data_IF_576009691318
#
_entry.id   IF_576009691318
#
_cell.length_a   1.000
_cell.length_b   1.000
_cell.length_c   1.000
_cell.angle_alpha   90.00
_cell.angle_beta   90.00
_cell.angle_gamma   90.00
#
_symmetry.space_group_name_H-M   'P 1'
#
loop_
_entity.id
_entity.type
_entity.pdbx_description
1 polymer ?
#
# COMPACT_ATOMS: atom_id res chain seq x y z
N UNK A 1 11.70 40.00 -31.39
CA UNK A 1 11.59 40.15 -29.51
C UNK A 1 10.19 38.87 -29.26
N UNK A 2 9.21 38.81 -29.73
CA UNK A 2 8.35 38.17 -29.20
C UNK A 2 8.32 36.50 -29.94
N UNK A 3 9.31 36.08 -30.27
CA UNK A 3 9.01 34.92 -30.47
C UNK A 3 10.17 33.64 -29.67
N UNK A 4 10.84 34.11 -29.23
CA UNK A 4 11.50 33.50 -28.13
C UNK A 4 10.99 33.76 -26.73
N UNK A 5 9.75 33.77 -25.90
CA UNK A 5 9.40 33.70 -24.68
C UNK A 5 8.29 32.78 -24.81
N UNK A 6 7.81 32.44 -26.47
CA UNK A 6 6.97 30.92 -26.47
C UNK A 6 7.87 29.66 -25.87
N UNK A 7 9.07 29.85 -26.25
CA UNK A 7 9.61 28.14 -25.75
C UNK A 7 10.57 27.66 -24.24
N UNK A 8 9.84 29.10 -23.80
CA UNK A 8 10.35 29.14 -21.96
C UNK A 8 9.43 28.16 -21.43
N UNK A 9 8.12 27.89 -21.59
CA UNK A 9 6.73 27.15 -21.23
C UNK A 9 6.20 25.88 -20.97
N UNK A 10 6.98 25.15 -22.64
CA UNK A 10 6.93 24.00 -22.96
C UNK A 10 8.13 23.08 -22.15
N UNK A 11 8.14 22.77 -21.15
CA UNK A 11 9.58 22.46 -20.50
C UNK A 11 9.53 22.02 -19.47
N UNK A 12 8.01 22.11 -18.79
CA UNK A 12 8.25 21.16 -17.40
C UNK A 12 8.07 19.98 -17.24
N UNK A 13 8.44 18.99 -18.41
CA UNK A 13 9.14 17.63 -18.58
C UNK A 13 8.59 16.85 -17.19
N UNK A 14 7.52 16.43 -16.81
CA UNK A 14 7.45 15.43 -15.59
C UNK A 14 8.27 14.71 -15.72
N UNK A 15 9.43 14.71 -15.54
CA UNK A 15 10.46 13.44 -15.56
C UNK A 15 10.11 12.72 -14.46
N UNK A 16 9.40 11.80 -14.60
CA UNK A 16 9.25 10.44 -13.90
C UNK A 16 10.37 10.01 -13.48
N UNK A 17 10.75 9.51 -12.02
CA UNK A 17 11.41 8.87 -11.59
C UNK A 17 12.26 7.87 -11.83
N UNK A 18 13.36 7.92 -12.26
CA UNK A 18 13.78 6.43 -12.90
C UNK A 18 13.98 5.55 -12.22
N UNK A 19 13.55 4.35 -12.54
CA UNK A 19 13.11 3.35 -11.64
C UNK A 19 13.92 1.90 -11.91
N UNK A 20 15.19 2.38 -11.73
CA UNK A 20 15.80 1.45 -12.21
C UNK A 20 15.99 -0.34 -11.67
N UNK A 21 15.19 -0.23 -10.41
CA UNK A 21 14.62 -1.00 -9.75
C UNK A 21 13.52 -1.53 -9.60
N UNK A 22 12.07 -1.34 -10.25
CA UNK A 22 11.26 -0.25 -9.87
C UNK A 22 10.00 -1.86 -9.26
N UNK A 23 10.07 -3.01 -10.32
CA UNK A 23 9.87 -4.23 -9.47
C UNK A 23 10.14 -4.71 -8.43
N UNK A 24 11.45 -4.38 -8.17
CA UNK A 24 12.56 -4.30 -6.54
C UNK A 24 11.28 -3.20 -5.47
N UNK A 25 11.63 -2.63 -5.83
CA UNK A 25 10.98 -0.88 -4.95
C UNK A 25 9.52 -1.39 -5.14
N UNK A 26 9.01 -2.25 -5.77
CA UNK A 26 7.57 -2.41 -5.39
C UNK A 26 7.51 -3.85 -4.70
N UNK A 27 8.66 -4.80 -4.70
CA UNK A 27 8.58 -6.13 -3.70
C UNK A 27 9.32 -5.66 -2.32
N UNK A 28 9.64 -4.16 -1.83
CA UNK A 28 10.73 -3.66 -0.94
C UNK A 28 9.39 -4.69 0.33
N UNK A 29 10.59 -4.95 1.31
CA UNK A 29 9.82 -5.24 2.93
C UNK A 29 9.33 -4.17 3.59
N UNK A 30 8.34 -3.28 3.06
CA UNK A 30 8.05 -2.18 3.66
C UNK A 30 7.76 -2.69 5.20
N UNK A 31 7.09 -3.43 5.63
CA UNK A 31 5.91 -3.97 6.50
C UNK A 31 6.47 -5.44 6.37
N UNK A 32 6.12 -5.97 7.90
CA UNK A 32 6.10 -7.32 8.53
C UNK A 32 5.20 -7.69 9.22
N UNK A 33 4.24 -9.02 9.34
CA UNK A 33 4.07 -9.32 10.73
C UNK A 33 4.85 -9.48 12.14
N UNK A 34 4.61 -9.30 13.35
CA UNK A 34 5.02 -9.19 14.41
C UNK A 34 3.61 -9.68 15.37
N UNK A 35 4.03 -10.17 16.43
CA UNK A 35 3.40 -10.69 17.58
C UNK A 35 3.51 -8.81 18.48
N UNK A 36 2.13 -8.03 18.58
CA UNK A 36 2.34 -6.37 19.21
C UNK A 36 1.94 -6.96 20.65
N UNK A 37 1.91 -6.06 21.97
CA UNK A 37 1.50 -5.59 23.11
C UNK A 37 1.85 -7.07 23.76
N UNK A 38 3.12 -7.48 23.70
CA UNK A 38 3.21 -8.93 24.43
C UNK A 38 3.43 -8.57 25.79
N UNK A 39 2.63 -9.19 26.74
CA UNK A 39 2.46 -9.34 28.16
C UNK A 39 1.31 -8.49 28.43
N UNK A 40 0.47 -8.03 28.03
CA UNK A 40 -0.65 -7.52 28.29
C UNK A 40 -2.10 -8.33 27.91
N UNK A 41 -3.12 -7.94 28.46
CA UNK A 41 -4.45 -8.55 27.54
C UNK A 41 -4.56 -8.91 26.68
N UNK A 42 -4.10 -7.23 26.18
CA UNK A 42 -4.30 -7.08 24.10
C UNK A 42 -3.61 -7.71 23.69
N UNK A 43 -2.63 -8.62 23.74
CA UNK A 43 -1.68 -9.44 22.78
C UNK A 43 -2.12 -9.91 21.72
N UNK A 44 -1.91 -9.71 20.78
CA UNK A 44 -2.14 -10.00 19.68
C UNK A 44 -0.86 -10.74 18.82
N UNK A 45 -1.14 -12.12 18.15
CA UNK A 45 0.42 -13.09 17.61
C UNK A 45 0.69 -11.92 15.94
N UNK A 46 0.06 -10.91 15.22
CA UNK A 46 -0.13 -10.88 13.72
C UNK A 46 -0.25 -9.51 13.40
N UNK A 47 0.21 -8.88 14.24
CA UNK A 47 0.00 -7.36 13.68
C UNK A 47 0.71 -6.61 12.60
N UNK A 48 0.39 -6.25 11.35
CA UNK A 48 1.23 -5.52 10.57
C UNK A 48 2.44 -4.26 11.34
N UNK A 49 3.87 -4.35 11.48
CA UNK A 49 4.70 -3.34 11.87
C UNK A 49 5.67 -3.16 10.98
N UNK A 50 6.21 -1.64 10.98
CA UNK A 50 6.90 -1.28 9.82
C UNK A 50 8.31 -2.29 10.21
N UNK A 51 8.84 -3.18 8.99
CA UNK A 51 9.73 -4.15 8.51
C UNK A 51 11.36 -2.77 7.99
N UNK A 52 11.32 -1.46 8.51
CA UNK A 52 12.09 -0.66 7.72
C UNK A 52 12.38 0.46 8.62
N UNK A 53 13.65 0.77 8.69
CA UNK A 53 13.41 2.64 9.25
C UNK A 53 13.96 3.44 8.17
N UNK A 54 13.51 4.52 8.04
CA UNK A 54 14.23 5.82 6.99
C UNK A 54 15.09 6.70 7.51
N UNK A 55 16.26 6.42 6.77
CA UNK A 55 17.72 6.97 7.14
C UNK A 55 17.43 8.30 6.08
N UNK A 56 18.10 9.48 6.92
CA UNK A 56 19.09 10.67 6.13
C UNK A 56 20.23 10.73 6.57
N UNK A 57 21.00 11.35 5.77
CA UNK A 57 22.59 11.85 5.78
C UNK A 57 22.75 12.92 6.95
N UNK A 58 23.87 13.24 7.82
CA UNK A 58 23.68 13.92 8.85
C UNK A 58 23.57 15.86 8.24
N UNK A 59 23.41 15.98 7.23
CA UNK A 59 23.80 17.46 6.43
C UNK A 59 22.38 17.46 5.08
N UNK A 60 21.55 16.48 5.00
CA UNK A 60 20.64 17.02 4.21
C UNK A 60 19.76 18.08 4.47
N UNK A 61 18.94 18.94 3.87
CA UNK A 61 18.44 19.46 3.65
C UNK A 61 16.96 19.77 4.31
N UNK A 62 16.15 20.60 4.97
CA UNK A 62 14.67 20.35 5.60
C UNK A 62 14.05 19.94 4.78
N UNK A 63 14.26 20.26 3.80
CA UNK A 63 12.87 19.69 2.42
C UNK A 63 13.14 18.27 2.19
N UNK A 64 14.17 17.83 2.55
CA UNK A 64 14.33 16.47 2.36
C UNK A 64 14.23 15.51 3.66
N UNK A 65 14.10 16.05 4.24
CA UNK A 65 14.00 15.67 5.80
C UNK A 65 11.96 15.43 5.84
N UNK A 66 11.96 16.61 5.38
CA UNK A 66 10.16 16.76 5.09
C UNK A 66 9.35 15.78 4.19
N UNK A 67 9.93 15.55 3.44
CA UNK A 67 9.95 14.49 2.26
C UNK A 67 9.86 13.22 2.48
N UNK A 68 11.23 12.33 3.22
CA UNK A 68 11.42 11.07 4.30
C UNK A 68 9.94 10.87 5.76
N UNK A 69 9.63 12.28 6.16
CA UNK A 69 7.93 12.10 7.00
C UNK A 69 7.35 12.10 6.02
N UNK A 70 6.95 12.26 4.67
CA UNK A 70 5.69 12.06 4.12
C UNK A 70 6.12 9.86 3.99
N UNK A 71 6.91 9.57 3.69
CA UNK A 71 7.11 8.46 3.60
C UNK A 71 6.85 7.61 4.99
N UNK A 72 7.03 7.84 6.09
CA UNK A 72 6.86 7.28 7.25
C UNK A 72 5.16 8.02 7.61
N UNK A 73 4.69 8.65 7.23
CA UNK A 73 3.17 8.91 7.54
C UNK A 73 2.66 7.80 6.33
N UNK A 74 3.02 7.56 5.30
CA UNK A 74 2.23 6.25 4.53
C UNK A 74 2.66 5.02 5.35
N UNK A 75 3.45 4.99 5.59
CA UNK A 75 4.01 3.91 6.07
C UNK A 75 3.52 3.68 7.52
N UNK A 76 3.22 4.49 8.59
CA UNK A 76 2.18 4.48 9.83
C UNK A 76 0.84 3.86 9.23
N UNK A 77 0.28 4.47 8.22
CA UNK A 77 -1.17 4.00 7.82
C UNK A 77 -1.34 2.70 7.50
N UNK A 78 0.15 2.28 7.10
CA UNK A 78 -0.32 0.56 6.33
C UNK A 78 -0.14 -0.16 7.51
N UNK A 79 0.30 0.39 9.18
CA UNK A 79 0.72 -0.18 10.31
C UNK A 79 -0.06 -0.71 11.16
N UNK A 80 -0.57 -1.34 11.90
CA UNK A 80 -1.28 -1.45 13.02
C UNK A 80 -0.80 -1.14 14.31
N UNK A 81 0.54 -1.66 14.38
CA UNK A 81 1.24 -1.13 15.37
C UNK A 81 2.87 -0.45 14.75
N UNK A 82 3.20 0.19 15.96
CA UNK A 82 4.81 0.67 15.90
C UNK A 82 6.19 -0.18 16.57
N UNK A 83 5.64 -1.36 16.83
CA UNK A 83 6.33 -2.20 17.88
C UNK A 83 6.17 -1.82 18.97
N UNK A 84 5.33 -1.37 19.43
CA UNK A 84 5.36 -0.80 20.89
C UNK A 84 5.11 -2.37 21.76
N UNK A 85 5.98 -2.37 22.91
CA UNK A 85 6.06 -3.17 23.97
C UNK A 85 5.72 -2.52 25.51
N UNK A 86 5.21 -3.40 26.30
CA UNK A 86 5.15 -2.52 27.68
C UNK A 86 6.28 -2.44 28.07
N UNK A 87 7.92 -3.32 28.07
CA UNK A 87 8.92 -3.08 28.49
C UNK A 87 9.87 -2.01 27.45
N UNK A 88 9.30 -1.50 26.44
CA UNK A 88 10.41 -0.49 25.90
C UNK A 88 9.82 0.61 26.52
N UNK A 89 8.16 0.98 26.78
CA UNK A 89 7.72 2.05 27.18
C UNK A 89 8.16 2.09 28.48
N UNK A 90 8.40 1.45 29.31
CA UNK A 90 8.74 1.54 30.96
C UNK A 90 10.29 2.35 30.83
N UNK A 91 10.84 2.19 29.59
CA UNK A 91 12.13 2.80 29.72
C UNK A 91 12.34 3.92 28.74
N UNK A 92 11.24 4.96 28.29
CA UNK A 92 10.80 5.69 27.68
C UNK A 92 11.50 5.54 26.03
N UNK A 93 11.40 4.40 25.96
CA UNK A 93 12.21 4.04 24.38
C UNK A 93 11.61 3.72 23.44
N UNK A 94 10.67 5.21 23.10
CA UNK A 94 9.45 5.06 21.91
C UNK A 94 10.38 4.59 20.38
N UNK A 95 9.76 3.64 19.82
CA UNK A 95 10.22 3.06 18.39
C UNK A 95 10.10 4.26 17.36
N UNK A 96 11.41 4.57 16.94
CA UNK A 96 11.36 5.86 16.05
C UNK A 96 11.76 5.57 14.54
N UNK A 97 11.01 5.73 13.53
CA UNK A 97 11.13 4.75 12.25
C UNK A 97 12.20 5.92 11.35
N UNK A 98 11.37 7.75 11.23
CA UNK A 98 12.78 8.14 11.03
C UNK A 98 14.11 8.89 11.76
N UNK A 99 15.18 8.40 11.58
CA UNK A 99 16.42 8.89 12.08
C UNK A 99 17.71 8.91 10.75
N UNK A 100 18.53 9.30 11.87
CA UNK A 100 20.13 9.36 11.06
C UNK A 100 20.49 7.89 10.63
N UNK A 101 21.49 8.66 9.59
CA UNK A 101 21.68 6.87 9.21
C UNK A 101 22.88 6.05 10.08
N UNK A 102 23.86 7.07 10.82
CA UNK A 102 24.27 6.19 12.06
C UNK A 102 23.61 5.78 13.11
N UNK A 103 22.42 6.13 13.22
CA UNK A 103 21.28 5.66 14.21
C UNK A 103 21.12 3.87 13.33
N UNK A 104 20.09 4.25 11.98
CA UNK A 104 19.23 3.55 11.11
C UNK A 104 20.55 2.38 11.18
N UNK A 105 21.97 2.45 11.22
CA UNK A 105 22.82 1.39 11.11
C UNK A 105 23.37 0.06 11.90
N UNK A 106 22.77 0.75 12.99
CA UNK A 106 22.74 -0.06 14.50
C UNK A 106 21.42 -0.84 14.18
N UNK A 107 20.37 -1.00 13.85
CA UNK A 107 19.04 -1.84 13.72
C UNK A 107 19.50 -2.90 12.90
N UNK A 108 19.00 -3.92 13.21
CA UNK A 108 18.87 -5.24 12.07
C UNK A 108 18.21 -4.63 10.76
N UNK A 109 16.84 -3.65 10.54
CA UNK A 109 15.83 -3.52 9.79
C UNK A 109 16.35 -2.76 8.77
N UNK A 110 15.63 -3.40 7.49
CA UNK A 110 15.82 -2.63 5.96
C UNK A 110 15.41 -0.85 6.35
N UNK A 111 16.42 -0.46 5.38
CA UNK A 111 16.57 1.08 5.24
C UNK A 111 16.41 1.42 4.11
N UNK A 112 15.19 2.36 3.89
CA UNK A 112 15.04 3.66 2.92
C UNK A 112 15.81 4.79 3.18
N UNK A 113 16.72 4.90 2.49
CA UNK A 113 17.73 6.01 2.80
C UNK A 113 17.54 7.33 1.59
N UNK A 114 16.91 8.26 2.39
CA UNK A 114 16.61 9.42 1.70
C UNK A 114 17.96 10.39 1.89
N UNK A 115 17.72 10.62 0.61
CA UNK A 115 19.24 11.45 0.35
C UNK A 115 20.41 10.98 -0.30
N UNK A 116 21.26 11.80 -0.54
CA UNK A 116 22.80 11.48 -1.50
C UNK A 116 24.11 12.01 -0.45
N UNK A 117 23.58 12.44 0.35
CA UNK A 117 24.72 13.19 1.50
C UNK A 117 25.18 12.05 2.39
N UNK A 118 25.18 10.93 1.96
CA UNK A 118 25.69 9.72 3.10
C UNK A 118 26.63 8.90 2.86
N UNK A 119 27.40 7.93 3.79
CA UNK A 119 28.26 6.84 3.28
C UNK A 119 27.82 6.30 2.67
N UNK A 120 27.05 5.36 2.68
CA UNK A 120 26.17 4.49 1.84
C UNK A 120 26.21 4.37 0.15
N UNK A 121 25.66 5.75 -0.81
CA UNK A 121 26.26 6.25 -1.38
C UNK A 121 27.27 6.59 -1.95
N UNK A 122 28.38 7.43 -1.08
CA UNK A 122 29.84 7.33 -1.91
C UNK A 122 30.29 6.05 -1.73
N UNK A 123 30.05 5.45 -0.91
CA UNK A 123 30.62 4.06 -0.69
C UNK A 123 30.43 3.26 -1.91
N UNK A 124 29.09 3.57 -2.50
CA UNK A 124 28.63 3.08 -3.60
C UNK A 124 28.89 3.03 -4.85
N UNK A 125 29.39 4.41 -4.68
CA UNK A 125 29.76 5.32 -6.28
C UNK A 125 28.67 5.72 -6.71
N UNK A 126 27.46 5.85 -5.99
CA UNK A 126 25.80 5.90 -6.61
C UNK A 126 26.18 7.40 -7.33
N UNK A 127 26.32 8.04 -9.02
CA UNK A 127 25.78 8.91 -9.27
C UNK A 127 24.27 8.74 -9.79
N UNK A 128 23.68 10.58 -9.62
CA UNK A 128 22.33 10.65 -9.77
C UNK A 128 22.51 11.75 -11.11
N UNK A 129 21.81 10.99 -12.15
CA UNK A 129 21.15 12.31 -13.16
C UNK A 129 19.83 13.04 -12.87
N UNK A 130 19.09 12.10 -12.59
CA UNK A 130 17.61 12.43 -12.41
C UNK A 130 16.72 11.35 -11.23
N UNK A 131 15.57 11.82 -10.56
CA UNK A 131 15.35 11.82 -9.80
C UNK A 131 14.97 10.18 -9.81
N UNK A 132 15.64 9.08 -8.32
CA UNK A 132 15.60 7.87 -8.73
C UNK A 132 15.65 7.02 -7.60
N UNK A 133 14.62 5.94 -7.51
CA UNK A 133 14.49 4.46 -6.57
C UNK A 133 15.39 3.38 -6.93
N UNK A 134 15.86 3.51 -6.38
CA UNK A 134 17.27 1.76 -6.42
C UNK A 134 17.27 0.73 -5.11
N UNK A 135 16.79 0.11 -5.21
CA UNK A 135 17.19 -1.08 -4.27
C UNK A 135 18.78 -1.68 -4.58
N UNK A 136 19.25 -1.92 -3.50
CA UNK A 136 20.73 -2.03 -3.16
C UNK A 136 20.95 -3.16 -2.25
N UNK A 137 21.70 -4.19 -2.01
CA UNK A 137 21.97 -4.83 -1.20
C UNK A 137 23.29 -4.22 -0.23
N UNK A 138 23.28 -4.37 0.82
CA UNK A 138 24.58 -3.63 1.98
C UNK A 138 24.08 -4.10 3.28
N UNK A 139 25.45 -5.06 3.36
CA UNK A 139 26.06 -5.90 4.60
C UNK A 139 24.58 -6.94 5.21
N UNK A 140 23.78 -7.67 4.39
CA UNK A 140 23.38 -8.37 4.72
C UNK A 140 21.56 -8.09 4.68
N UNK A 141 21.78 -6.65 4.02
CA UNK A 141 20.03 -6.27 4.12
C UNK A 141 19.70 -5.18 2.66
N UNK A 142 18.41 -5.66 2.39
CA UNK A 142 17.78 -4.63 1.48
C UNK A 142 17.87 -2.82 1.99
N UNK A 143 18.68 -1.99 0.63
CA UNK A 143 18.32 -0.65 0.95
C UNK A 143 17.75 0.04 -0.05
N UNK A 144 16.78 1.13 -0.02
CA UNK A 144 16.00 1.31 -0.69
C UNK A 144 16.35 2.92 -0.94
N UNK A 145 17.45 3.28 -2.09
CA UNK A 145 17.94 4.73 -2.33
C UNK A 145 16.49 5.03 -2.94
N UNK A 146 16.76 6.58 -2.16
CA UNK A 146 15.84 8.19 -2.81
C UNK A 146 16.56 8.89 -2.82
N UNK A 147 17.65 9.10 -4.13
CA UNK A 147 18.04 10.14 -4.58
C UNK A 147 17.39 10.73 -6.06
N UNK A 148 18.51 11.48 -6.18
CA UNK A 148 18.12 12.53 -7.28
C UNK A 148 20.23 13.28 -7.47
N UNK A 149 19.93 14.24 -8.63
CA UNK A 149 21.00 14.96 -8.21
C UNK A 149 21.62 16.54 -7.56
N UNK A 150 20.12 16.88 -7.17
CA UNK A 150 19.75 17.81 -6.35
C UNK A 150 18.49 18.02 -5.18
N UNK A 151 18.49 18.37 -4.07
CA UNK A 151 17.26 18.43 -3.02
C UNK A 151 15.86 18.70 -3.93
N UNK A 152 15.50 19.17 -5.31
CA UNK A 152 14.33 18.98 -5.65
C UNK A 152 14.12 17.91 -6.25
N UNK A 153 14.94 17.19 -7.14
CA UNK A 153 15.24 15.90 -7.36
C UNK A 153 14.61 14.53 -6.68
N UNK A 154 15.28 14.77 -5.22
CA UNK A 154 15.72 13.98 -3.93
C UNK A 154 13.83 13.84 -3.60
N UNK A 155 13.63 15.50 -3.26
CA UNK A 155 12.03 15.33 -2.73
C UNK A 155 11.08 14.71 -3.58
N UNK A 156 11.13 15.20 -5.08
CA UNK A 156 10.42 14.45 -5.72
C UNK A 156 10.71 12.84 -6.37
N UNK A 157 11.59 11.90 -6.10
CA UNK A 157 11.84 10.57 -5.95
C UNK A 157 11.03 10.76 -4.68
N UNK A 158 11.12 11.01 -3.49
CA UNK A 158 11.17 10.91 -1.93
C UNK A 158 9.52 10.90 -1.89
N UNK A 159 8.97 11.98 -2.68
CA UNK A 159 7.43 12.14 -2.41
C UNK A 159 6.84 11.08 -3.59
N UNK A 160 7.52 10.58 -4.60
CA UNK A 160 6.85 9.22 -5.70
C UNK A 160 6.96 7.86 -4.76
N UNK A 161 8.03 7.81 -3.83
CA UNK A 161 7.79 6.66 -3.02
C UNK A 161 6.59 6.60 -2.13
N UNK A 162 6.36 7.67 -1.43
CA UNK A 162 5.30 8.22 -0.17
C UNK A 162 3.88 7.88 -1.18
N UNK A 163 3.56 8.52 -1.88
CA UNK A 163 1.97 8.57 -2.37
C UNK A 163 1.98 7.47 -3.22
N UNK A 164 2.70 6.97 -4.38
CA UNK A 164 2.84 6.35 -5.58
C UNK A 164 3.05 4.75 -5.53
N UNK A 165 3.25 4.15 -3.87
CA UNK A 165 4.32 3.21 -3.88
C UNK A 165 4.01 2.82 -2.49
N UNK A 166 4.00 3.54 -1.47
CA UNK A 166 3.86 3.14 0.08
C UNK A 166 2.24 3.17 0.32
N UNK A 167 2.04 4.60 0.03
CA UNK A 167 0.64 5.26 0.12
C UNK A 167 -0.45 4.49 -0.87
N UNK A 168 -0.09 4.15 -1.85
CA UNK A 168 -1.12 3.20 -2.69
C UNK A 168 -1.07 1.92 -2.39
N UNK A 169 -0.07 1.35 -1.95
CA UNK A 169 -0.05 -0.21 -1.12
C UNK A 169 -0.68 0.25 0.08
N UNK A 170 -0.59 0.95 1.26
CA UNK A 170 -1.41 0.96 2.25
C UNK A 170 -3.14 1.35 2.33
N UNK A 171 -3.52 1.98 1.26
CA UNK A 171 -4.69 2.14 0.50
C UNK A 171 -5.21 0.79 -0.14
N UNK A 172 -4.67 0.07 -0.73
CA UNK A 172 -4.65 -1.21 -1.74
C UNK A 172 -5.09 -2.49 -0.86
N UNK A 173 -4.49 -2.39 0.57
CA UNK A 173 -4.61 -3.56 1.39
C UNK A 173 -5.12 -3.41 2.27
N UNK A 174 -5.21 -2.12 3.02
CA UNK A 174 -6.46 -1.81 3.76
C UNK A 174 -7.91 -2.23 3.06
N UNK A 175 -8.37 -1.19 1.55
CA UNK A 175 -9.56 -1.47 1.49
C UNK A 175 -9.53 -3.75 0.97
N UNK A 176 -8.29 -3.79 0.56
CA UNK A 176 -8.46 -5.31 0.68
C UNK A 176 -9.39 -6.36 1.26
N UNK A 177 -8.56 -6.20 2.80
CA UNK A 177 -8.57 -6.87 3.83
C UNK A 177 -10.22 -6.40 4.14
N UNK A 178 -10.40 -5.06 4.47
CA UNK A 178 -11.63 -4.69 4.71
C UNK A 178 -12.91 -5.23 3.84
N UNK A 179 -12.51 -5.34 2.17
CA UNK A 179 -13.10 -6.21 1.34
C UNK A 179 -13.74 -7.36 1.80
N UNK A 180 -12.69 -8.28 2.29
CA UNK A 180 -12.85 -10.13 3.00
C UNK A 180 -13.90 -9.64 4.43
N UNK A 181 -13.22 -9.15 5.20
CA UNK A 181 -14.11 -8.68 6.08
C UNK A 181 -16.03 -8.82 6.17
N UNK A 182 -15.80 -7.66 5.02
CA UNK A 182 -17.41 -7.31 4.38
C UNK A 182 -17.79 -8.90 4.40
N UNK A 183 -17.27 -9.80 3.72
CA UNK A 183 -18.12 -10.67 3.15
C UNK A 183 -18.61 -11.40 4.58
N UNK A 184 -17.57 -11.42 5.57
CA UNK A 184 -17.86 -12.06 6.67
C UNK A 184 -18.52 -11.46 7.78
N UNK A 185 -18.63 -10.45 7.87
CA UNK A 185 -19.96 -9.63 8.27
C UNK A 185 -21.15 -9.64 7.79
N UNK A 186 -21.83 -9.75 6.31
CA UNK A 186 -22.86 -9.92 5.47
C UNK A 186 -23.18 -11.53 6.17
N UNK A 187 -21.89 -12.80 6.14
CA UNK A 187 -22.59 -13.86 6.30
C UNK A 187 -22.67 -14.20 7.93
N UNK A 188 -22.50 -13.52 8.94
CA UNK A 188 -23.40 -13.57 10.01
C UNK A 188 -23.85 -12.31 10.17
N UNK A 189 -24.70 -11.79 9.30
CA UNK A 189 -25.96 -10.69 9.87
C UNK A 189 -25.44 -9.71 10.26
N UNK A 190 -24.26 -9.28 10.15
CA UNK A 190 -24.10 -7.83 10.89
C UNK A 190 -23.51 -7.16 10.22
N UNK A 191 -24.90 -6.29 9.44
CA UNK A 191 -25.41 -5.60 8.71
C UNK A 191 -24.97 -4.32 8.69
N UNK A 192 -25.27 -3.72 10.25
CA UNK A 192 -24.66 -2.47 11.05
C UNK A 192 -22.92 -2.44 10.53
N UNK A 193 -22.28 -3.29 11.62
CA UNK A 193 -21.22 -3.12 10.86
C UNK A 193 -20.34 -3.39 9.84
N UNK A 194 -21.15 -3.57 9.03
CA UNK A 194 -20.66 -3.68 7.35
C UNK A 194 -20.95 -2.63 6.85
N UNK A 195 -22.17 -1.89 6.98
CA UNK A 195 -22.19 -0.27 6.65
C UNK A 195 -21.47 0.56 7.12
N UNK A 196 -21.46 0.86 8.50
CA UNK A 196 -19.95 1.22 9.01
C UNK A 196 -18.51 1.16 8.26
N UNK A 197 -18.18 -0.45 8.15
CA UNK A 197 -17.18 -0.36 7.43
C UNK A 197 -17.16 -0.23 5.75
N UNK A 198 -17.96 0.18 5.14
CA UNK A 198 -18.30 1.15 4.23
C UNK A 198 -17.98 2.16 3.64
N UNK A 199 -18.75 3.02 4.96
CA UNK A 199 -18.03 4.17 4.65
C UNK A 199 -17.51 5.12 5.70
N UNK A 200 -16.74 4.53 6.79
CA UNK A 200 -15.57 4.54 6.91
C UNK A 200 -14.57 5.10 6.23
N UNK A 201 -13.73 6.43 6.19
CA UNK A 201 -12.26 6.80 5.70
C UNK A 201 -11.41 5.39 5.95
N UNK A 202 -10.96 4.98 6.84
CA UNK A 202 -10.90 4.60 7.70
C UNK A 202 -10.94 2.30 6.73
N UNK A 203 -12.50 2.44 6.26
CA UNK A 203 -13.02 1.30 6.05
C UNK A 203 -12.39 0.72 4.78
N UNK A 204 -13.21 0.81 4.07
CA UNK A 204 -13.23 -0.06 2.55
C UNK A 204 -13.60 1.49 1.49
N UNK A 205 -12.71 1.70 1.36
CA UNK A 205 -12.36 2.97 0.69
C UNK A 205 -12.53 2.59 -1.35
N UNK A 206 -13.25 1.27 -1.63
CA UNK A 206 -14.12 1.00 -2.73
C UNK A 206 -13.07 0.85 -3.60
N UNK A 207 -12.93 1.78 -4.67
CA UNK A 207 -11.44 1.77 -5.81
C UNK A 207 -11.23 3.80 -5.58
N UNK A 208 -11.69 4.43 -4.62
CA UNK A 208 -11.71 5.77 -4.03
C UNK A 208 -10.25 6.64 -4.11
N UNK A 209 -9.59 5.89 -3.24
CA UNK A 209 -7.97 6.25 -2.31
C UNK A 209 -7.38 5.74 -3.22
N UNK A 210 -7.05 4.57 -4.21
CA UNK A 210 -6.52 4.52 -5.53
C UNK A 210 -6.35 5.41 -6.70
N UNK A 211 -8.08 5.47 -6.92
CA UNK A 211 -8.43 6.27 -8.00
C UNK A 211 -8.29 7.68 -7.76
N UNK A 212 -8.37 8.56 -6.90
CA UNK A 212 -8.08 9.57 -6.12
C UNK A 212 -6.60 10.06 -6.38
N UNK A 213 -5.56 9.36 -6.12
CA UNK A 213 -4.02 9.14 -5.91
C UNK A 213 -4.21 8.89 -8.16
N UNK A 214 -4.74 8.26 -8.51
CA UNK A 214 -4.43 8.28 -10.17
C UNK A 214 -5.08 8.57 -10.75
N UNK A 215 -5.96 9.97 -10.19
CA UNK A 215 -6.86 10.73 -10.87
C UNK A 215 -6.07 11.09 -12.22
N UNK A 216 -4.82 12.09 -12.35
CA UNK A 216 -4.47 12.32 -14.04
C UNK A 216 -4.42 11.51 -15.01
N UNK A 217 -4.63 10.02 -14.28
CA UNK A 217 -4.34 9.55 -15.56
C UNK A 217 -5.92 8.90 -15.51
N UNK A 218 -6.56 8.68 -15.15
CA UNK A 218 -8.26 8.58 -14.77
C UNK A 218 -8.54 9.37 -15.67
N UNK A 219 -8.36 10.37 -16.51
CA UNK A 219 -8.84 11.54 -17.62
C UNK A 219 -8.77 10.45 -18.89
N UNK A 220 -7.27 10.38 -19.23
CA UNK A 220 -6.85 9.07 -20.60
C UNK A 220 -7.75 7.30 -20.08
N UNK A 221 -8.21 7.24 -19.56
CA UNK A 221 -8.53 5.57 -19.17
C UNK A 221 -9.55 5.40 -20.32
N UNK A 222 -9.51 4.68 -20.92
CA UNK A 222 -10.61 4.41 -22.08
C UNK A 222 -12.09 4.23 -21.59
N UNK A 223 -13.03 4.57 -22.21
CA UNK A 223 -14.60 4.43 -21.79
C UNK A 223 -15.08 3.11 -21.06
N UNK A 224 -14.81 2.07 -21.77
CA UNK A 224 -14.36 0.58 -20.70
C UNK A 224 -14.24 0.74 -19.33
N UNK A 225 -12.78 1.11 -18.81
CA UNK A 225 -11.99 1.55 -18.06
C UNK A 225 -13.01 2.34 -17.03
N UNK A 226 -13.41 3.48 -17.49
CA UNK A 226 -14.33 4.20 -16.54
C UNK A 226 -15.66 3.34 -16.13
N UNK A 227 -16.38 2.84 -17.14
CA UNK A 227 -17.59 2.07 -16.74
C UNK A 227 -17.72 0.96 -15.56
N UNK A 228 -16.11 0.23 -15.75
CA UNK A 228 -15.54 -0.56 -15.15
C UNK A 228 -15.96 -0.03 -13.42
N UNK A 229 -15.47 1.13 -13.19
CA UNK A 229 -14.87 2.39 -12.11
C UNK A 229 -16.23 2.60 -11.75
N UNK A 230 -16.90 3.41 -12.17
CA UNK A 230 -18.32 3.84 -12.08
C UNK A 230 -19.44 2.59 -11.29
N UNK A 231 -19.28 1.50 -12.09
CA UNK A 231 -19.87 0.24 -11.94
C UNK A 231 -19.26 -0.40 -10.02
N UNK A 232 -18.28 -0.40 -10.13
CA UNK A 232 -17.63 -0.82 -9.18
C UNK A 232 -18.21 0.33 -7.85
N UNK A 233 -18.49 1.60 -7.90
CA UNK A 233 -18.26 2.16 -6.70
C UNK A 233 -19.88 2.66 -6.82
N UNK A 234 -20.89 2.01 -7.55
CA UNK A 234 -22.34 2.13 -7.55
C UNK A 234 -22.31 1.51 -6.57
N UNK A 235 -22.13 -0.10 -7.22
CA UNK A 235 -22.16 -1.52 -6.03
C UNK A 235 -21.75 -1.41 -4.80
N UNK A 236 -20.60 -0.79 -4.58
CA UNK A 236 -19.82 -0.56 -2.94
C UNK A 236 -20.53 0.65 -2.05
N UNK A 237 -20.76 2.21 -2.79
CA UNK A 237 -21.52 2.58 -2.20
C UNK A 237 -22.87 3.10 -1.80
N UNK A 238 -23.86 2.13 -3.09
CA UNK A 238 -24.95 2.51 -2.94
C UNK A 238 -25.81 1.19 -3.00
N UNK A 239 -25.60 0.49 -3.94
CA UNK A 239 -26.77 -0.72 -3.93
C UNK A 239 -26.20 -1.84 -2.75
N UNK A 240 -25.16 -1.82 -2.53
CA UNK A 240 -24.45 -2.71 -1.34
C UNK A 240 -25.01 -2.59 -0.23
N UNK A 241 -24.99 -0.75 0.19
CA UNK A 241 -25.36 -0.27 1.21
C UNK A 241 -26.64 -0.60 1.73
N UNK A 242 -27.28 -0.33 0.46
CA UNK A 242 -29.01 -0.49 0.51
C UNK A 242 -29.38 -1.91 1.32
N UNK A 243 -28.99 -3.14 0.41
CA UNK A 243 -28.98 -4.39 0.79
C UNK A 243 -28.39 -4.27 2.13
N UNK A 244 -27.32 -4.13 2.46
CA UNK A 244 -27.16 -4.19 4.19
C UNK A 244 -27.99 -3.70 5.25
N UNK A 245 -28.47 -2.67 4.63
CA UNK A 245 -29.83 -1.83 5.78
C UNK A 245 -30.90 -2.62 5.55
N UNK A 246 -31.45 -2.99 4.53
CA UNK A 246 -32.75 -4.08 4.04
C UNK A 246 -32.76 -5.18 4.88
N UNK A 247 -31.46 -5.42 5.48
CA UNK A 247 -30.97 -7.01 5.75
C UNK A 247 -30.91 -7.98 4.68
N UNK A 248 -31.05 -7.84 3.35
CA UNK A 248 -31.22 -8.62 2.79
C UNK A 248 -29.85 -9.02 2.22
N UNK A 249 -29.66 -10.59 2.79
CA UNK A 249 -28.15 -11.15 2.99
C UNK A 249 -28.03 -11.83 1.24
N UNK A 250 -28.71 -12.32 0.58
CA UNK A 250 -28.71 -13.05 -0.70
C UNK A 250 -28.01 -11.39 -2.09
N UNK A 251 -29.24 -10.79 -1.72
CA UNK A 251 -28.52 -10.11 -2.70
C UNK A 251 -27.03 -8.88 -2.27
N UNK A 252 -26.93 -8.79 -0.74
CA UNK A 252 -25.55 -8.53 -0.35
C UNK A 252 -24.67 -9.58 -0.73
N UNK A 253 -24.47 -10.86 -1.15
CA UNK A 253 -23.48 -11.65 -1.13
C UNK A 253 -23.64 -11.57 -2.72
N UNK A 254 -24.48 -11.16 -3.23
CA UNK A 254 -24.38 -10.95 -4.85
C UNK A 254 -23.60 -9.67 -5.63
N UNK A 255 -24.41 -8.57 -4.91
CA UNK A 255 -23.33 -7.70 -5.06
C UNK A 255 -22.21 -7.23 -4.58
N UNK A 256 -21.70 -8.36 -3.58
CA UNK A 256 -20.36 -8.28 -3.44
C UNK A 256 -19.59 -9.18 -4.42
N UNK A 257 -20.26 -10.29 -4.76
CA UNK A 257 -19.19 -11.31 -5.85
C UNK A 257 -19.39 -10.26 -7.34
N UNK A 258 -20.32 -9.36 -7.44
CA UNK A 258 -20.36 -8.74 -8.27
C UNK A 258 -19.05 -7.93 -8.64
N UNK A 259 -18.77 -6.77 -7.12
CA UNK A 259 -17.65 -5.90 -6.69
C UNK A 259 -16.56 -6.88 -6.96
N UNK A 260 -16.35 -7.97 -6.49
CA UNK A 260 -15.26 -8.88 -6.54
C UNK A 260 -14.86 -8.48 -8.01
N UNK A 261 -15.93 -9.26 -9.07
CA UNK A 261 -15.41 -9.41 -10.32
C UNK A 261 -15.19 -8.38 -11.05
N UNK A 262 -15.48 -6.98 -10.76
CA UNK A 262 -14.90 -5.43 -11.37
C UNK A 262 -13.44 -5.36 -11.13
N UNK A 263 -13.28 -6.13 -9.59
CA UNK A 263 -12.03 -6.02 -9.50
C UNK A 263 -10.70 -7.17 -10.78
N UNK A 264 -11.53 -7.84 -10.62
CA UNK A 264 -10.65 -9.27 -12.07
C UNK A 264 -10.62 -8.22 -13.12
N UNK A 265 -11.36 -7.40 -13.55
CA UNK A 265 -11.32 -6.98 -14.73
C UNK A 265 -10.52 -5.88 -14.77
N UNK A 266 -10.13 -5.39 -14.03
CA UNK A 266 -9.29 -4.15 -13.35
C UNK A 266 -7.65 -4.76 -13.37
N UNK A 267 -7.54 -5.67 -12.70
CA UNK A 267 -6.55 -6.56 -12.46
C UNK A 267 -5.89 -7.82 -12.82
N UNK A 268 -6.76 -8.45 -13.54
CA UNK A 268 -6.14 -9.71 -14.49
C UNK A 268 -6.92 -9.61 -16.32
N UNK A 269 -7.64 -8.35 -16.67
CA UNK A 269 -7.84 -7.72 -17.62
C UNK A 269 -8.80 -8.59 -18.45
N UNK A 270 -10.16 -9.04 -17.79
CA UNK A 270 -11.21 -9.81 -18.10
C UNK A 270 -12.38 -9.11 -18.65
N UNK A 271 -12.29 -9.08 -19.95
CA UNK A 271 -13.00 -7.93 -20.61
C UNK A 271 -12.98 -6.74 -21.06
N UNK A 272 -11.26 -6.04 -20.40
CA UNK A 272 -11.17 -4.88 -20.60
C UNK A 272 -9.67 -4.99 -20.53
N UNK A 273 -8.66 -4.00 -20.90
CA UNK A 273 -7.11 -3.67 -21.20
C UNK A 273 -6.77 -3.92 -19.51
N UNK A 274 -5.72 -4.84 -19.23
CA UNK A 274 -5.21 -5.00 -17.69
C UNK A 274 -4.89 -4.03 -17.52
N UNK A 275 -5.02 -2.98 -16.43
CA UNK A 275 -4.42 -1.86 -16.31
C UNK A 275 -3.59 -1.72 -15.19
N UNK A 276 -3.09 -3.02 -13.86
CA UNK A 276 -2.14 -3.02 -13.46
C UNK A 276 -1.86 -4.86 -13.24
N UNK A 277 -0.93 -5.14 -13.74
CA UNK A 277 -0.52 -6.58 -13.13
C UNK A 277 -0.23 -6.36 -11.37
N UNK A 278 -1.58 -7.50 -11.08
CA UNK A 278 -1.23 -7.23 -9.66
C UNK A 278 -0.19 -8.36 -9.09
N UNK A 279 0.70 -8.02 -8.27
CA UNK A 279 2.42 -8.90 -7.72
C UNK A 279 2.06 -8.32 -6.10
N UNK A 280 1.16 -9.10 -5.46
CA UNK A 280 1.75 -8.70 -4.28
C UNK A 280 2.61 -8.88 -3.71
N UNK A 281 3.24 -8.82 -2.24
CA UNK A 281 3.84 -9.65 -1.32
C UNK A 281 3.30 -11.21 -0.82
N UNK A 282 3.55 -12.08 -1.03
CA UNK A 282 2.58 -13.37 -0.42
C UNK A 282 2.46 -13.17 0.75
N UNK A 283 3.63 -12.74 1.89
CA UNK A 283 3.46 -12.71 2.99
C UNK A 283 2.38 -12.00 3.63
N UNK A 284 2.70 -10.98 3.08
CA UNK A 284 1.42 -9.36 3.60
C UNK A 284 0.46 -9.98 2.71
N UNK A 285 -0.02 -10.60 1.65
CA UNK A 285 -1.10 -10.54 1.08
C UNK A 285 -1.84 -12.01 1.94
N UNK A 286 -1.30 -13.06 2.31
CA UNK A 286 -2.04 -14.36 3.00
C UNK A 286 -2.53 -13.82 3.96
N UNK A 287 -2.63 -12.45 4.91
CA UNK A 287 -4.15 -12.14 5.87
C UNK A 287 -4.91 -12.01 5.33
N UNK A 288 -5.23 -12.17 4.12
CA UNK A 288 -6.89 -12.19 3.64
C UNK A 288 -7.61 -13.49 3.49
N UNK A 289 -6.60 -14.80 3.68
CA UNK A 289 -7.18 -15.60 4.24
C UNK A 289 -7.48 -15.96 5.75
N UNK A 290 -6.85 -15.56 6.27
CA UNK A 290 -7.06 -15.17 8.15
C UNK A 290 -8.00 -15.09 8.47
N UNK A 291 -8.35 -13.65 7.80
CA UNK A 291 -9.74 -12.84 8.17
C UNK A 291 -10.80 -13.80 7.42
N UNK A 292 -10.93 -14.70 6.51
CA UNK A 292 -11.81 -15.15 6.13
C UNK A 292 -12.13 -16.42 6.80
N UNK A 293 -10.94 -17.36 7.69
CA UNK A 293 -10.61 -18.18 8.36
C UNK A 293 -11.79 -17.65 9.75
N UNK A 294 -11.35 -16.42 10.28
CA UNK A 294 -12.03 -15.58 11.61
C UNK A 294 -13.29 -16.22 11.10
N UNK A 295 -14.05 -15.81 10.10
CA UNK A 295 -15.32 -15.81 9.55
C UNK A 295 -16.00 -17.28 9.44
N UNK A 296 -15.14 -18.36 9.24
CA UNK A 296 -15.42 -19.59 9.05
C UNK A 296 -15.63 -19.74 7.42
N UNK A 297 -15.72 -18.58 6.93
CA UNK A 297 -15.69 -19.02 5.48
C UNK A 297 -14.67 -19.81 4.75
N UNK A 298 -13.45 -20.06 5.31
CA UNK A 298 -12.47 -21.06 4.52
C UNK A 298 -12.23 -22.35 5.46
N UNK A 299 -11.96 -23.50 4.83
CA UNK A 299 -12.07 -24.45 5.59
C UNK A 299 -10.93 -25.23 5.25
N UNK A 300 -9.63 -25.29 5.95
CA UNK A 300 -8.36 -25.83 6.00
C UNK A 300 -8.89 -27.58 5.61
N UNK A 301 -8.57 -28.10 4.73
CA UNK A 301 -9.24 -29.59 3.89
C UNK A 301 -7.65 -30.64 3.87
N UNK A 302 -7.09 -31.66 3.62
CA UNK A 302 -5.71 -31.52 3.11
C UNK A 302 -5.12 -31.02 2.63
N UNK A 303 -4.73 -30.15 4.14
CA UNK A 303 -3.61 -28.87 3.73
C UNK A 303 -4.19 -28.04 2.91
N UNK A 304 -5.11 -28.15 2.07
CA UNK A 304 -5.49 -27.15 1.31
C UNK A 304 -6.79 -25.90 1.71
N UNK A 305 -6.87 -24.91 1.16
CA UNK A 305 -7.97 -23.69 2.08
C UNK A 305 -9.05 -23.84 0.69
N UNK A 306 -9.89 -24.21 1.40
CA UNK A 306 -11.12 -23.64 0.77
C UNK A 306 -11.71 -22.48 0.55
N UNK A 307 -11.28 -21.84 -0.25
CA UNK A 307 -11.74 -20.21 -0.58
C UNK A 307 -13.24 -19.93 -1.41
N UNK A 308 -13.80 -21.30 -1.81
CA UNK A 308 -14.73 -20.52 -2.50
C UNK A 308 -16.20 -20.23 -2.46
N UNK A 309 -16.25 -20.12 -0.91
CA UNK A 309 -17.25 -19.11 -0.59
C UNK A 309 -17.00 -17.51 -1.02
N UNK A 310 -15.95 -17.09 -1.36
CA UNK A 310 -15.28 -15.73 -1.64
C UNK A 310 -15.10 -16.31 -3.40
N UNK A 311 -14.18 -17.13 -3.61
CA UNK A 311 -13.73 -17.37 -5.01
C UNK A 311 -14.71 -18.59 -5.82
N UNK A 312 -15.54 -17.82 -6.74
CA UNK A 312 -16.49 -18.96 -7.40
C UNK A 312 -17.00 -18.30 -8.86
N UNK A 313 -16.80 -19.18 -9.60
CA UNK A 313 -17.28 -18.64 -11.02
C UNK A 313 -16.44 -17.87 -11.75
N UNK A 314 -16.68 -16.75 -12.18
CA UNK A 314 -16.44 -15.95 -12.36
C UNK A 314 -14.87 -14.77 -12.06
N UNK A 315 -14.83 -15.62 -10.43
CA UNK A 315 -13.25 -15.39 -9.99
C UNK A 315 -12.65 -16.52 -8.97
N UNK A 316 -13.27 -17.61 -9.91
CA UNK A 316 -12.55 -18.82 -9.53
C UNK A 316 -10.73 -19.16 -9.53
N UNK A 317 -10.08 -17.85 -10.66
CA UNK A 317 -8.80 -17.98 -11.22
C UNK A 317 -7.93 -17.68 -9.64
N UNK A 318 -7.45 -18.79 -9.24
CA UNK A 318 -6.12 -18.72 -8.46
C UNK A 318 -5.24 -17.61 -8.99
N UNK A 319 -4.63 -17.24 -7.58
CA UNK A 319 -3.53 -15.79 -7.75
C UNK A 319 -3.65 -14.47 -8.13
N UNK A 320 -5.01 -13.95 -6.97
CA UNK A 320 -5.64 -12.62 -7.18
C UNK A 320 -5.89 -12.82 -5.94
#
# INVERSE_FOLDING_TARGET
MLFLILLAVVGVVFSKPVLDTFGEVKRFPFVTYTKAWTGTPAEVSEVTAPNVVIAYGKSESRAVLSAASNIAYYLGQWTEDMGLTPRAVRKGKLPTIVMPLNRALKTKKHIILVGTNNSIVKNLGLKFSKPTLKVVQWKGRKVLIVGGRNTRQVVKAANFLAHRVVGFKAGAYKTFFSFVKLRGLIEHENYIAGVHLIKEASGLSACGKNMSLAAPMMLKFPQEVKRVVKKRNRIMYVELVQALKDKDKEKAVKLWKEAMFTCYQCHQGLGIKRLRKFIPNPEIHSRHQRIAMDFGLVRKANREFNCTACHSGRTEQRGY
#
